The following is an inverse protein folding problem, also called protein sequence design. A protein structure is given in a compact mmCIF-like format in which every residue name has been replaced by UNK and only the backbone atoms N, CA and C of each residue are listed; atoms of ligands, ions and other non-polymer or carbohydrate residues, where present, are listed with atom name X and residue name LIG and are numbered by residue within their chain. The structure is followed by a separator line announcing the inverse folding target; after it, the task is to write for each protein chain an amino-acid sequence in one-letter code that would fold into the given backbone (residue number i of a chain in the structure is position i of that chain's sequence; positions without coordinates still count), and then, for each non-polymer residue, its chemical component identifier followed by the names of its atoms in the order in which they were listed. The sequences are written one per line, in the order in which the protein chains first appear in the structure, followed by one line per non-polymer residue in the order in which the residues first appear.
data_IF_226935778273
#
_entry.id   IF_226935778273
#
_cell.length_a   1.000
_cell.length_b   1.000
_cell.length_c   1.000
_cell.angle_alpha   90.00
_cell.angle_beta   90.00
_cell.angle_gamma   90.00
#
_symmetry.space_group_name_H-M   'P 1'
#
loop_
_entity.id
_entity.type
_entity.pdbx_description
1 polymer ?
#
# COMPACT_ATOMS: atom_id res chain seq x y z
N UNK A 1 52.97 -22.39 5.96
CA UNK A 1 51.75 -22.31 5.89
C UNK A 1 50.99 -21.37 5.80
N UNK A 2 50.80 -20.72 5.04
CA UNK A 2 49.45 -19.53 4.56
C UNK A 2 48.51 -19.94 4.88
N UNK A 3 47.85 -19.46 6.07
CA UNK A 3 46.20 -18.97 5.84
C UNK A 3 45.65 -18.61 5.02
N UNK A 4 44.91 -18.51 3.76
CA UNK A 4 44.02 -17.89 3.37
C UNK A 4 42.61 -17.55 3.99
N UNK A 5 42.86 -16.46 4.65
CA UNK A 5 41.44 -15.49 4.74
C UNK A 5 40.24 -15.31 3.93
N UNK A 6 39.27 -16.23 3.30
CA UNK A 6 38.37 -15.62 2.59
C UNK A 6 37.47 -15.01 3.52
N UNK A 7 37.71 -13.48 3.08
CA UNK A 7 35.89 -12.52 3.37
C UNK A 7 35.13 -13.26 2.16
N UNK A 8 34.04 -13.53 2.90
CA UNK A 8 32.92 -14.15 2.38
C UNK A 8 32.07 -12.33 2.75
N UNK A 9 32.21 -11.34 2.04
CA UNK A 9 31.29 -10.22 1.97
C UNK A 9 30.20 -10.74 1.09
N UNK A 10 29.11 -10.90 2.33
CA UNK A 10 27.90 -10.18 2.34
C UNK A 10 27.19 -9.09 1.79
N UNK A 11 26.98 -9.31 0.61
CA UNK A 11 26.66 -8.06 0.18
C UNK A 11 25.19 -7.50 0.50
N UNK A 12 24.49 -7.00 0.92
CA UNK A 12 23.20 -6.54 1.36
C UNK A 12 22.41 -6.57 0.04
N UNK A 13 22.17 -7.09 -0.73
CA UNK A 13 21.41 -6.56 -1.88
C UNK A 13 20.48 -6.26 -1.35
N UNK A 14 20.06 -4.89 -1.61
CA UNK A 14 18.48 -4.32 -1.36
C UNK A 14 17.74 -4.64 -2.54
N UNK A 15 16.71 -5.68 -1.83
CA UNK A 15 15.82 -6.15 -3.26
C UNK A 15 15.24 -5.27 -3.92
N UNK A 16 15.74 -5.39 -5.06
CA UNK A 16 15.19 -4.58 -6.39
C UNK A 16 13.42 -4.97 -6.90
N UNK A 17 12.56 -4.22 -6.12
CA UNK A 17 11.14 -4.15 -6.61
C UNK A 17 10.57 -3.76 -8.11
N UNK A 18 9.83 -4.17 -8.21
CA UNK A 18 9.19 -3.27 -9.55
C UNK A 18 7.75 -2.41 -8.96
N UNK A 19 8.18 -0.54 -8.37
CA UNK A 19 7.38 -0.15 -7.83
C UNK A 19 6.23 0.57 -9.07
N UNK A 20 6.87 0.91 -10.10
CA UNK A 20 5.99 1.65 -10.81
C UNK A 20 4.78 1.46 -10.89
N UNK A 21 3.87 2.81 -11.06
CA UNK A 21 2.27 2.73 -11.07
C UNK A 21 1.67 2.67 -12.09
N UNK A 22 0.30 2.74 -12.08
CA UNK A 22 -0.73 2.66 -13.41
C UNK A 22 -0.42 3.55 -14.43
N UNK A 23 -0.29 3.43 -15.48
CA UNK A 23 -0.56 4.52 -16.77
C UNK A 23 -1.43 5.49 -16.55
N UNK A 24 -2.58 5.13 -16.25
CA UNK A 24 -3.61 6.27 -15.61
C UNK A 24 -4.40 5.70 -14.10
N UNK A 25 -5.31 7.17 -14.21
CA UNK A 25 -5.72 6.92 -13.43
C UNK A 25 -6.92 7.91 -13.12
N UNK A 26 -8.34 8.01 -13.02
CA UNK A 26 -9.65 8.87 -12.36
C UNK A 26 -9.55 8.86 -11.36
N UNK A 27 -9.25 9.82 -10.77
CA UNK A 27 -9.10 10.19 -9.10
C UNK A 27 -10.20 10.32 -8.65
N UNK A 28 -11.64 10.56 -9.60
CA UNK A 28 -12.74 10.55 -8.88
C UNK A 28 -13.65 9.00 -8.67
N UNK A 29 -13.04 8.14 -9.62
CA UNK A 29 -13.15 6.36 -9.24
C UNK A 29 -12.43 6.19 -8.42
N UNK A 30 -11.11 6.97 -8.04
CA UNK A 30 -10.30 5.95 -7.22
C UNK A 30 -11.19 6.65 -5.72
N UNK A 31 -11.48 7.68 -5.58
CA UNK A 31 -12.48 8.71 -4.36
C UNK A 31 -13.00 7.23 -3.62
N UNK A 32 -13.46 8.06 -2.39
CA UNK A 32 -14.02 6.42 -1.71
C UNK A 32 -13.68 6.10 -0.59
N UNK A 33 -14.51 5.08 0.18
CA UNK A 33 -13.65 4.05 0.71
C UNK A 33 -13.34 2.73 0.12
N UNK A 34 -12.30 2.30 0.52
CA UNK A 34 -11.54 0.81 0.29
C UNK A 34 -11.65 0.25 1.85
N UNK A 35 -11.54 -0.86 1.76
CA UNK A 35 -11.08 -1.88 3.02
C UNK A 35 -9.79 -2.29 2.50
N UNK A 36 -9.06 -2.56 4.01
CA UNK A 36 -7.79 -2.78 3.53
C UNK A 36 -7.95 -4.39 3.97
N UNK A 37 -7.34 -5.09 2.65
CA UNK A 37 -7.58 -6.53 2.74
C UNK A 37 -6.35 -7.27 3.65
N UNK A 38 -5.21 -6.83 2.88
CA UNK A 38 -3.43 -7.29 2.86
C UNK A 38 -2.71 -6.18 3.34
N UNK A 39 -1.82 -6.29 3.96
CA UNK A 39 -0.80 -5.02 4.28
C UNK A 39 0.54 -6.14 4.95
N UNK A 40 1.92 -5.09 4.23
CA UNK A 40 3.06 -5.65 5.18
C UNK A 40 2.69 -4.88 6.24
N UNK A 41 3.64 -5.44 7.84
CA UNK A 41 3.45 -4.86 9.03
C UNK A 41 4.44 -3.84 9.31
N UNK A 42 3.34 -2.57 9.92
CA UNK A 42 4.06 -1.84 10.03
C UNK A 42 3.77 -1.13 11.28
N UNK A 43 4.51 0.18 12.09
CA UNK A 43 4.12 0.08 13.43
C UNK A 43 2.84 0.99 13.94
N UNK A 44 2.53 1.85 12.27
CA UNK A 44 0.96 2.41 12.63
C UNK A 44 -0.28 2.07 12.57
N UNK A 45 -0.21 0.80 12.18
CA UNK A 45 -0.98 0.08 12.15
C UNK A 45 -1.62 -1.64 12.41
N UNK A 46 -0.57 -1.74 13.20
CA UNK A 46 -0.31 -3.07 14.28
C UNK A 46 -1.11 -3.57 15.06
N UNK A 47 -1.53 -4.53 15.16
CA UNK A 47 -2.85 -5.17 16.08
C UNK A 47 -4.70 -4.32 15.23
N UNK A 48 -4.37 -3.33 14.17
CA UNK A 48 -5.99 -3.04 14.09
C UNK A 48 -6.24 -4.31 12.79
N UNK A 49 -7.54 -4.28 13.04
CA UNK A 49 -8.66 -4.73 12.51
C UNK A 49 -9.51 -3.90 11.98
N UNK A 50 -10.35 -4.55 10.80
CA UNK A 50 -11.78 -3.31 10.17
C UNK A 50 -11.11 -2.48 9.49
N UNK A 51 -9.55 -2.08 9.33
CA UNK A 51 -9.21 -1.22 8.42
C UNK A 51 -9.71 -0.58 6.89
N UNK A 52 -10.14 1.06 7.09
CA UNK A 52 -10.53 0.81 6.03
C UNK A 52 -9.21 2.48 5.71
N UNK A 53 -9.48 3.04 3.79
CA UNK A 53 -9.08 4.19 3.58
C UNK A 53 -10.09 4.91 3.00
N UNK A 54 -10.84 6.49 3.29
CA UNK A 54 -11.44 7.08 2.63
C UNK A 54 -10.75 8.21 2.00
N UNK A 55 -10.58 8.31 0.65
CA UNK A 55 -10.55 9.54 -0.08
C UNK A 55 -11.47 10.42 -0.54
N UNK A 56 -11.43 11.66 -0.48
CA UNK A 56 -12.19 12.76 -0.35
C UNK A 56 -11.36 13.61 -1.38
N UNK A 57 -11.51 13.89 -2.55
CA UNK A 57 -10.93 14.63 -3.41
C UNK A 57 -11.70 16.34 -3.32
N UNK A 58 -10.83 17.38 -2.87
CA UNK A 58 -11.40 18.62 -2.82
C UNK A 58 -10.91 20.09 -3.76
N UNK A 59 -11.05 20.56 -3.86
CA UNK A 59 -11.44 21.87 -4.90
C UNK A 59 -10.04 22.38 -5.63
N UNK A 60 -9.49 21.76 -5.00
CA UNK A 60 -7.62 22.62 -4.76
C UNK A 60 -6.49 21.62 -5.44
N UNK A 61 -6.93 20.18 -5.75
CA UNK A 61 -6.06 19.06 -6.21
C UNK A 61 -5.81 18.20 -5.17
N UNK A 62 -6.39 18.65 -4.11
CA UNK A 62 -5.73 18.36 -2.64
C UNK A 62 -7.34 17.02 -2.23
N UNK A 63 -6.45 16.09 -1.74
CA UNK A 63 -7.44 14.62 -1.23
C UNK A 63 -7.52 14.67 0.50
N UNK A 64 -8.29 14.77 0.85
CA UNK A 64 -8.25 14.13 2.24
C UNK A 64 -7.99 13.25 2.56
N UNK A 65 -7.67 12.47 3.30
CA UNK A 65 -7.42 10.72 3.24
C UNK A 65 -8.03 10.67 5.02
N UNK A 66 -8.93 9.57 5.63
CA UNK A 66 -9.33 8.97 6.45
C UNK A 66 -9.02 7.65 6.55
N UNK A 67 -8.17 6.74 7.30
CA UNK A 67 -7.82 5.70 7.95
C UNK A 67 -8.67 5.48 9.41
N UNK A 68 -9.03 4.06 9.33
CA UNK A 68 -10.07 3.81 10.61
C UNK A 68 -9.73 2.56 10.54
N UNK A 69 -10.04 2.15 11.68
CA UNK A 69 -9.71 1.00 12.09
C UNK A 69 -9.77 0.47 13.59
N UNK A 70 -9.89 -0.66 14.35
CA UNK A 70 -10.04 -1.01 15.60
C UNK A 70 -8.97 -1.69 15.68
N UNK A 71 -9.01 -1.48 17.61
CA UNK A 71 -7.63 -2.16 18.06
C UNK A 71 -8.33 -2.57 19.69
N UNK A 72 -8.49 -3.65 19.81
CA UNK A 72 -9.01 -4.39 21.34
C UNK A 72 -10.46 -3.83 21.48
N UNK A 73 -11.05 -3.88 19.66
CA UNK A 73 -12.44 -3.48 19.95
C UNK A 73 -12.68 -1.69 20.16
N UNK A 74 -11.65 -1.16 20.14
CA UNK A 74 -11.88 0.02 20.09
C UNK A 74 -11.81 0.94 18.97
N UNK A 75 -12.07 1.50 18.11
CA UNK A 75 -12.48 2.42 16.82
C UNK A 75 -11.30 3.78 17.65
N UNK A 76 -10.02 3.45 16.18
CA UNK A 76 -8.95 4.18 15.68
C UNK A 76 -9.24 4.96 14.02
N UNK A 77 -8.77 6.25 14.70
CA UNK A 77 -9.06 7.37 13.23
C UNK A 77 -7.86 8.02 13.12
N UNK A 78 -7.05 7.94 11.88
CA UNK A 78 -6.18 9.34 11.76
C UNK A 78 -6.29 9.66 10.15
N UNK A 79 -6.54 11.12 10.49
CA UNK A 79 -6.83 11.87 9.67
C UNK A 79 -5.54 12.85 8.86
N UNK A 80 -5.37 12.55 7.53
CA UNK A 80 -4.12 12.84 6.48
C UNK A 80 -4.67 13.89 5.62
N UNK A 81 -3.59 14.29 4.52
CA UNK A 81 -4.17 14.94 3.30
C UNK A 81 -2.89 14.11 2.50
N UNK A 82 -3.54 13.82 1.40
CA UNK A 82 -2.73 13.79 -0.40
C UNK A 82 -3.02 14.83 -1.20
N UNK A 83 -2.06 14.61 -2.06
CA UNK A 83 -1.63 15.44 -3.43
C UNK A 83 -1.05 14.71 -4.35
N UNK A 84 -1.30 15.07 -5.50
CA UNK A 84 -0.91 14.23 -6.70
C UNK A 84 0.03 15.03 -7.55
N UNK A 85 1.06 13.98 -8.13
CA UNK A 85 2.05 14.46 -8.96
C UNK A 85 2.39 14.28 -10.52
N UNK A 86 3.37 14.20 -10.91
CA UNK A 86 3.16 14.20 -12.43
C UNK A 86 3.05 12.81 -13.15
N UNK A 87 3.42 11.73 -11.75
CA UNK A 87 3.13 10.23 -12.16
C UNK A 87 1.86 9.70 -11.75
N UNK A 88 1.28 9.70 -13.21
CA UNK A 88 -0.13 8.83 -12.49
C UNK A 88 -0.25 7.96 -11.48
N UNK A 89 -1.43 7.63 -10.89
CA UNK A 89 -1.16 6.86 -9.64
C UNK A 89 -0.29 6.91 -8.51
N UNK A 90 0.68 8.31 -8.74
CA UNK A 90 1.73 8.10 -7.80
C UNK A 90 0.82 9.43 -6.98
N UNK A 91 0.99 9.21 -5.53
CA UNK A 91 0.36 10.24 -4.55
C UNK A 91 1.44 10.50 -3.28
N UNK A 92 1.69 11.74 -2.70
CA UNK A 92 2.33 11.98 -2.04
C UNK A 92 1.27 12.02 -0.46
N UNK A 93 1.40 11.63 0.85
CA UNK A 93 0.31 11.43 1.59
C UNK A 93 1.03 11.70 3.09
N UNK A 94 0.51 12.50 3.53
CA UNK A 94 0.78 13.41 4.97
C UNK A 94 -0.19 12.88 6.29
N UNK A 95 0.24 12.29 7.13
CA UNK A 95 0.08 12.47 8.24
C UNK A 95 0.10 12.90 9.53
N UNK A 96 1.49 13.62 9.27
CA UNK A 96 2.02 14.33 10.26
C UNK A 96 2.55 15.75 10.08
N UNK A 97 2.02 16.99 9.85
CA UNK A 97 2.60 17.99 9.53
C UNK A 97 3.08 18.06 8.07
N UNK A 98 4.60 18.77 8.01
CA UNK A 98 4.90 18.67 6.66
C UNK A 98 5.16 17.80 5.77
N UNK A 99 5.60 16.57 6.65
CA UNK A 99 6.18 14.92 6.26
C UNK A 99 5.30 14.53 5.26
N UNK A 100 5.78 13.81 4.15
CA UNK A 100 5.15 13.37 3.19
C UNK A 100 5.93 12.25 3.08
N UNK A 101 5.32 10.87 2.78
CA UNK A 101 5.19 9.66 2.46
C UNK A 101 4.75 9.44 0.68
N UNK A 102 5.89 8.50 0.16
CA UNK A 102 5.24 7.87 -0.93
C UNK A 102 4.28 7.30 -0.97
N UNK A 103 3.43 6.99 -1.68
CA UNK A 103 2.01 6.57 -1.98
C UNK A 103 1.97 5.89 -3.66
N UNK A 104 1.43 5.18 -3.77
CA UNK A 104 2.15 4.47 -5.04
C UNK A 104 0.80 3.38 -5.49
N UNK A 105 0.22 3.60 -6.60
CA UNK A 105 -1.11 2.42 -7.03
C UNK A 105 -0.58 1.79 -8.25
N UNK A 106 -0.16 0.60 -8.11
CA UNK A 106 0.32 -0.07 -8.86
C UNK A 106 0.08 -0.88 -9.96
N UNK A 107 -1.43 -1.40 -9.03
CA UNK A 107 -2.20 -2.69 -10.08
C UNK A 107 -3.46 -1.65 -9.71
N UNK A 108 -4.44 -1.65 -10.55
CA UNK A 108 -5.69 -0.97 -10.44
C UNK A 108 -6.98 -1.99 -11.21
N UNK A 109 -7.81 -2.67 -10.89
CA UNK A 109 -8.98 -2.87 -11.50
C UNK A 109 -9.71 -1.87 -12.86
N UNK A 110 -10.04 -2.93 -13.96
CA UNK A 110 -10.92 -1.48 -14.79
C UNK A 110 -11.74 -1.13 -13.85
N UNK A 111 -12.74 -1.97 -13.27
CA UNK A 111 -14.00 -0.79 -12.83
C UNK A 111 -13.53 -0.30 -11.03
N UNK A 112 -12.70 -0.09 -11.03
CA UNK A 112 -11.89 0.44 -9.79
C UNK A 112 -12.51 -0.68 -8.23
N UNK A 113 -12.32 -1.72 -8.88
CA UNK A 113 -12.93 -2.86 -6.94
C UNK A 113 -11.80 -3.09 -6.68
N UNK A 114 -10.70 -3.55 -6.81
CA UNK A 114 -9.22 -3.85 -6.23
C UNK A 114 -7.76 -3.11 -6.31
N UNK A 115 -7.36 -2.79 -5.75
CA UNK A 115 -5.90 -1.99 -6.13
C UNK A 115 -5.24 -3.05 -5.28
N UNK A 116 -3.58 -3.24 -5.75
CA UNK A 116 -2.11 -2.96 -4.99
C UNK A 116 -1.33 -2.19 -5.45
N UNK A 117 -1.56 -1.63 -3.73
CA UNK A 117 -0.72 -0.58 -3.54
C UNK A 117 1.22 -0.10 -3.11
N UNK A 118 1.58 0.49 -2.88
CA UNK A 118 2.99 0.32 -1.92
C UNK A 118 3.42 1.90 -1.92
N UNK A 119 5.23 1.82 -1.98
CA UNK A 119 5.49 3.18 -1.87
C UNK A 119 7.15 2.99 -2.80
N UNK A 120 8.02 3.62 -2.55
CA UNK A 120 9.15 3.45 -2.94
C UNK A 120 10.00 2.34 -2.56
N UNK A 121 9.83 1.94 -1.35
CA UNK A 121 10.43 1.14 -0.87
C UNK A 121 9.69 0.04 -0.69
N UNK A 122 10.56 -1.15 -0.62
CA UNK A 122 9.93 -2.67 -0.83
C UNK A 122 9.37 -3.01 0.91
N UNK A 123 9.45 -2.03 1.75
CA UNK A 123 8.89 -2.16 3.30
C UNK A 123 7.45 -2.02 3.15
N UNK A 124 6.68 -1.50 2.31
CA UNK A 124 5.39 -1.25 2.24
C UNK A 124 4.46 -1.99 0.83
N UNK A 125 3.22 -2.44 1.20
CA UNK A 125 2.78 -3.22 0.58
C UNK A 125 1.22 -3.30 1.09
N UNK A 126 0.17 -3.49 0.25
CA UNK A 126 -1.09 -3.01 0.47
C UNK A 126 -1.94 -3.56 -0.62
N UNK A 127 -3.19 -4.41 0.03
CA UNK A 127 -4.47 -5.12 -0.87
C UNK A 127 -5.53 -4.20 -0.67
N UNK A 128 -5.83 -3.28 -1.38
CA UNK A 128 -7.12 -2.49 -1.05
C UNK A 128 -8.76 -3.33 -1.76
N UNK A 129 -9.72 -3.42 -1.54
CA UNK A 129 -10.80 -3.77 -2.07
C UNK A 129 -12.04 -2.71 -1.74
N UNK A 130 -13.45 -2.86 -2.51
CA UNK A 130 -14.29 -1.69 -2.51
C UNK A 130 -15.50 -2.61 -1.15
N UNK A 131 -14.89 -3.93 -1.30
CA UNK A 131 -15.95 -4.89 -0.71
C UNK A 131 -14.55 -5.74 0.64
N UNK A 132 -15.33 -5.97 1.73
CA UNK A 132 -14.46 -6.84 2.76
C UNK A 132 -14.38 -8.04 2.53
N UNK A 133 -14.84 -8.37 1.62
CA UNK A 133 -13.96 -10.01 1.09
C UNK A 133 -13.80 -10.09 -0.41
N UNK A 134 -12.13 -10.15 -0.55
CA UNK A 134 -11.62 -10.36 -2.18
C UNK A 134 -12.14 -11.76 -2.65
N UNK A 135 -12.87 -11.51 -4.29
CA UNK A 135 -12.67 -12.87 -4.39
C UNK A 135 -11.49 -13.29 -4.25
N UNK A 136 -11.31 -15.17 -4.69
CA UNK A 136 -10.26 -15.47 -4.24
C UNK A 136 -9.81 -15.70 -5.70
N UNK A 137 -10.40 -15.85 -6.84
CA UNK A 137 -9.37 -15.51 -8.41
C UNK A 137 -8.58 -13.97 -8.44
N UNK A 138 -9.10 -12.82 -7.93
CA UNK A 138 -8.97 -11.26 -7.86
C UNK A 138 -7.84 -11.64 -7.30
N UNK A 139 -7.88 -12.46 -5.80
CA UNK A 139 -6.50 -12.17 -4.73
C UNK A 139 -5.50 -13.01 -5.42
N UNK A 140 -5.13 -13.97 -6.32
CA UNK A 140 -4.39 -14.98 -6.49
C UNK A 140 -4.11 -13.91 -7.73
N UNK A 141 -4.62 -13.65 -8.42
CA UNK A 141 -4.19 -12.75 -9.98
C UNK A 141 -3.40 -11.38 -8.69
N UNK A 142 -3.88 -10.83 -8.06
CA UNK A 142 -2.74 -9.51 -7.29
C UNK A 142 -1.70 -10.25 -6.45
N UNK A 143 -2.12 -11.12 -6.22
CA UNK A 143 -0.86 -11.79 -5.32
C UNK A 143 0.58 -12.50 -6.13
N UNK A 144 -0.15 -12.72 -7.11
CA UNK A 144 0.82 -13.26 -8.43
C UNK A 144 1.87 -12.06 -9.25
N UNK A 145 0.69 -11.00 -9.60
CA UNK A 145 1.79 -9.51 -9.43
C UNK A 145 2.55 -8.81 -8.80
N UNK A 146 1.99 -8.99 -7.56
CA UNK A 146 2.70 -8.69 -6.56
C UNK A 146 4.31 -9.62 -6.29
N UNK A 147 4.65 -10.37 -6.81
CA UNK A 147 5.55 -11.73 -6.73
C UNK A 147 5.82 -11.27 -7.78
N UNK A 148 5.54 -11.04 -9.00
CA UNK A 148 6.35 -10.91 -10.49
C UNK A 148 6.92 -9.16 -9.99
N UNK A 149 6.62 -8.50 -9.01
CA UNK A 149 7.48 -7.28 -8.94
C UNK A 149 8.49 -7.21 -7.86
N UNK A 150 8.31 -8.60 -7.48
CA UNK A 150 9.93 -8.64 -6.83
C UNK A 150 9.41 -8.53 -5.01
N UNK A 151 8.24 -8.61 -4.58
CA UNK A 151 7.84 -8.52 -3.48
C UNK A 151 7.18 -9.57 -2.74
N UNK A 152 7.87 -10.23 -1.49
CA UNK A 152 7.68 -11.05 -0.35
C UNK A 152 6.27 -11.26 -0.19
N UNK A 153 5.47 -11.85 -0.89
CA UNK A 153 4.24 -11.89 -0.44
C UNK A 153 3.75 -12.87 1.28
N UNK A 154 4.49 -13.70 1.50
CA UNK A 154 4.48 -14.61 2.62
C UNK A 154 4.43 -13.16 3.54
N UNK A 155 4.92 -11.93 3.46
CA UNK A 155 5.37 -11.37 4.58
C UNK A 155 3.61 -10.90 4.73
N UNK A 156 2.69 -10.15 4.05
CA UNK A 156 1.39 -10.09 4.05
C UNK A 156 0.85 -10.87 5.39
N UNK A 157 0.11 -9.81 5.97
CA UNK A 157 -0.79 -9.80 6.72
C UNK A 157 -2.29 -9.27 6.08
N UNK A 158 -2.77 -10.80 6.43
CA UNK A 158 -4.83 -10.64 6.32
C UNK A 158 -5.41 -9.64 7.52
N UNK A 159 -6.10 -8.83 7.06
CA UNK A 159 -6.33 -7.81 8.10
C UNK A 159 -7.90 -8.54 8.20
N UNK A 160 -8.61 -8.73 9.36
CA UNK A 160 -10.21 -8.82 9.45
C UNK A 160 -10.73 -8.04 9.45
N UNK A 161 -11.71 -8.31 8.35
CA UNK A 161 -13.12 -7.47 8.08
C UNK A 161 -14.51 -8.07 8.45
#
# INVERSE_FOLDING_TARGET
MLMALCLVAFGCNAQKIDNSTVKTIDLNRYAGEWYEIARFDHRFERDLDYCKATYVLCCDNRINVLNTGQKNGQFKSSSGKAKTTKEPGRLRVSFFGPFYSDYRVMMLDPDYQDALVGSKSAKYLGILSRTPKLDENVKQAILAEATRRGYDVSKLIWVKQ
#
